data_IF_852528980837
#
_entry.id   IF_852528980837
#
_cell.length_a   1.000
_cell.length_b   1.000
_cell.length_c   1.000
_cell.angle_alpha   90.00
_cell.angle_beta   90.00
_cell.angle_gamma   90.00
#
_symmetry.space_group_name_H-M   'P 1'
#
loop_
_entity.id
_entity.type
_entity.pdbx_description
1 polymer ?
#
# COMPACT_ATOMS: atom_id res chain seq x y z
N UNK A 1 12.40 10.65 -3.67
CA UNK A 1 12.05 11.91 -3.05
C UNK A 1 11.80 11.21 -1.55
N UNK A 2 11.64 12.27 -0.85
CA UNK A 2 11.43 11.37 1.04
C UNK A 2 12.33 10.50 0.86
N UNK A 3 14.11 10.78 0.76
CA UNK A 3 14.87 9.95 1.59
C UNK A 3 14.66 9.31 2.67
N UNK A 4 14.45 9.36 3.53
CA UNK A 4 14.55 9.75 4.59
C UNK A 4 13.14 8.54 5.34
N UNK A 5 11.79 9.32 4.88
CA UNK A 5 11.43 8.34 5.24
C UNK A 5 10.65 7.29 4.76
N UNK A 6 10.94 6.99 3.24
CA UNK A 6 11.11 5.25 2.56
C UNK A 6 12.50 5.17 3.02
N UNK A 7 13.30 5.47 3.69
CA UNK A 7 14.71 5.03 4.14
C UNK A 7 14.14 3.93 5.16
N UNK A 8 13.53 4.61 5.81
CA UNK A 8 13.17 4.01 7.93
C UNK A 8 12.22 2.95 6.95
N UNK A 9 11.36 3.03 6.28
CA UNK A 9 9.81 2.38 5.53
C UNK A 9 10.45 0.63 4.88
N UNK A 10 11.49 1.19 4.36
CA UNK A 10 12.11 0.03 3.51
C UNK A 10 12.88 -0.71 4.01
N UNK A 11 13.62 -0.27 5.59
CA UNK A 11 14.67 -1.11 6.24
C UNK A 11 13.90 -1.58 7.33
N UNK A 12 12.84 -1.26 7.69
CA UNK A 12 11.69 -1.90 8.73
C UNK A 12 11.19 -3.00 8.07
N UNK A 13 10.27 -2.90 6.68
CA UNK A 13 10.14 -4.00 5.62
C UNK A 13 10.57 -4.46 5.89
N UNK A 14 11.69 -4.48 5.16
CA UNK A 14 12.57 -5.60 4.91
C UNK A 14 13.38 -6.77 5.73
N UNK A 15 13.76 -6.11 7.58
CA UNK A 15 13.96 -6.35 8.50
C UNK A 15 12.53 -7.63 9.07
N UNK A 16 11.45 -7.05 8.86
CA UNK A 16 10.08 -7.65 9.15
C UNK A 16 9.88 -8.96 7.97
N UNK A 17 10.07 -8.86 7.19
CA UNK A 17 9.86 -10.09 5.81
C UNK A 17 11.02 -10.88 6.13
N UNK A 18 11.63 -10.75 5.90
CA UNK A 18 12.68 -12.05 6.75
C UNK A 18 12.22 -12.52 7.96
N UNK A 19 11.23 -12.31 8.88
CA UNK A 19 10.59 -13.33 9.86
C UNK A 19 9.22 -14.07 9.19
N UNK A 20 8.96 -13.30 7.63
CA UNK A 20 8.13 -14.50 7.09
C UNK A 20 8.46 -14.72 5.64
N UNK A 21 9.03 -15.65 5.43
CA UNK A 21 10.24 -15.94 3.96
C UNK A 21 8.67 -16.63 3.24
N UNK A 22 7.63 -17.00 3.56
CA UNK A 22 6.58 -17.45 2.64
C UNK A 22 5.67 -16.16 1.92
N UNK A 23 5.82 -15.08 2.49
CA UNK A 23 5.00 -14.08 1.74
C UNK A 23 6.10 -13.43 1.09
N UNK A 24 5.68 -13.14 -0.12
CA UNK A 24 6.39 -12.23 -1.35
C UNK A 24 6.57 -10.80 -0.88
N UNK A 25 7.53 -10.19 -0.35
CA UNK A 25 7.41 -8.34 -0.35
C UNK A 25 7.74 -7.80 -1.59
N UNK A 26 7.17 -6.95 -1.86
CA UNK A 26 7.67 -5.94 -3.15
C UNK A 26 7.36 -4.99 -3.21
N UNK A 27 8.00 -3.87 -3.42
CA UNK A 27 8.23 -2.61 -2.99
C UNK A 27 7.53 -1.41 -4.64
N UNK A 28 7.03 -0.51 -4.64
CA UNK A 28 6.24 0.18 -5.20
C UNK A 28 6.96 1.62 -4.86
N UNK A 29 6.55 2.31 -5.94
CA UNK A 29 6.84 3.99 -5.23
C UNK A 29 5.28 4.65 -5.45
N UNK A 30 4.36 5.47 -5.14
CA UNK A 30 3.04 5.27 -4.74
C UNK A 30 2.24 6.29 -5.77
N UNK A 31 3.40 7.22 -6.39
CA UNK A 31 2.48 7.02 -7.90
C UNK A 31 2.84 6.10 -9.10
N UNK A 32 3.19 5.05 -9.25
CA UNK A 32 3.23 3.97 -9.48
C UNK A 32 1.97 3.05 -8.89
N UNK A 33 2.18 2.82 -7.91
CA UNK A 33 1.19 2.56 -7.05
C UNK A 33 -0.16 2.48 -7.37
N UNK A 34 -0.71 4.17 -7.34
CA UNK A 34 -1.66 5.05 -7.92
C UNK A 34 -2.04 4.44 -9.01
N UNK A 35 -1.38 4.49 -9.98
CA UNK A 35 -1.56 4.23 -11.66
C UNK A 35 -1.76 2.53 -11.60
N UNK A 36 -1.34 1.68 -11.00
CA UNK A 36 -1.53 0.17 -10.73
C UNK A 36 -2.87 0.09 -10.26
N UNK A 37 -3.40 0.45 -8.67
CA UNK A 37 -4.73 0.75 -8.76
C UNK A 37 -5.80 0.72 -9.77
N UNK A 38 -5.46 1.76 -10.71
CA UNK A 38 -6.19 1.92 -12.06
C UNK A 38 -6.52 1.38 -12.79
N UNK A 39 -5.45 0.74 -13.43
CA UNK A 39 -5.04 -0.29 -14.33
C UNK A 39 -4.88 -1.76 -14.29
N UNK A 40 -4.91 -2.50 -12.96
CA UNK A 40 -5.02 -3.75 -12.78
C UNK A 40 -4.89 -3.68 -10.97
N UNK A 41 -5.43 -3.36 -10.58
CA UNK A 41 -6.03 -3.81 -8.72
C UNK A 41 -5.98 -5.08 -8.50
N UNK A 42 -5.97 -6.09 -9.43
CA UNK A 42 -5.82 -7.47 -9.15
C UNK A 42 -4.49 -7.95 -8.58
N UNK A 43 -3.44 -6.89 -9.30
CA UNK A 43 -2.21 -7.61 -8.53
C UNK A 43 -2.20 -7.20 -7.19
N UNK A 44 -2.56 -6.46 -6.52
CA UNK A 44 -2.56 -6.31 -5.35
C UNK A 44 -3.22 -6.73 -4.42
N UNK A 45 -2.70 -7.83 -3.32
CA UNK A 45 -3.25 -8.56 -2.63
C UNK A 45 -3.76 -7.79 -1.03
N UNK A 46 -2.67 -7.49 -0.64
CA UNK A 46 -2.15 -6.53 0.95
C UNK A 46 -1.27 -5.31 0.01
N UNK A 47 -1.53 -4.35 0.74
CA UNK A 47 -0.61 -3.19 0.64
C UNK A 47 -0.23 -2.36 1.74
N UNK A 48 1.31 -1.63 2.64
CA UNK A 48 1.46 -0.93 3.33
C UNK A 48 2.06 0.18 3.32
N UNK A 49 1.80 1.02 3.36
CA UNK A 49 2.57 2.55 3.33
C UNK A 49 2.02 3.57 5.20
N UNK A 50 2.78 4.74 4.93
CA UNK A 50 2.92 5.59 5.41
C UNK A 50 1.39 6.50 5.65
N UNK A 51 1.23 6.93 6.71
CA UNK A 51 -0.55 7.15 7.05
C UNK A 51 -0.86 8.02 5.57
N UNK A 52 -0.13 8.97 5.35
CA UNK A 52 -0.85 10.10 3.97
C UNK A 52 -0.75 9.45 2.76
N UNK A 53 -0.22 8.16 2.21
CA UNK A 53 -0.34 7.47 1.23
C UNK A 53 -1.32 6.87 1.52
N UNK A 54 -1.61 6.09 2.46
CA UNK A 54 -2.31 5.10 3.07
C UNK A 54 -3.96 5.61 2.97
N UNK A 55 -4.35 6.84 3.27
CA UNK A 55 -5.62 7.33 3.44
C UNK A 55 -6.02 7.85 1.69
N UNK A 56 -4.69 8.47 0.81
CA UNK A 56 -5.33 7.75 -0.72
C UNK A 56 -5.26 7.06 -1.30
N UNK A 57 -4.53 6.05 -1.20
CA UNK A 57 -5.11 4.62 -1.45
C UNK A 57 -5.70 3.95 -1.18
N UNK A 58 -6.29 4.04 0.34
CA UNK A 58 -7.99 3.46 0.51
C UNK A 58 -9.17 4.27 -0.08
N UNK A 59 -9.20 5.32 -0.05
CA UNK A 59 -9.86 5.93 -1.28
C UNK A 59 -9.72 5.54 -2.58
N UNK A 60 -8.72 5.84 -3.13
CA UNK A 60 -8.73 5.53 -4.88
C UNK A 60 -9.22 3.97 -4.98
N UNK A 61 -8.76 3.20 -3.53
CA UNK A 61 -9.01 1.59 -3.79
C UNK A 61 -10.91 1.59 -3.48
N UNK A 62 -11.14 2.45 -2.94
CA UNK A 62 -12.89 2.60 -2.27
C UNK A 62 -13.86 2.86 -3.46
N UNK A 63 -12.92 3.94 -4.73
CA UNK A 63 -13.53 4.11 -5.51
C UNK A 63 -13.67 2.92 -6.65
N UNK A 64 -12.83 2.10 -6.91
CA UNK A 64 -12.36 1.27 -7.78
C UNK A 64 -13.78 0.22 -7.43
N UNK A 65 -13.81 0.17 -6.08
CA UNK A 65 -15.33 -1.42 -6.05
C UNK A 65 -16.58 -0.56 -5.45
N UNK A 66 -16.91 0.89 -6.24
CA UNK A 66 -18.13 1.25 -6.42
C UNK A 66 -18.55 2.35 -5.49
N UNK A 67 -17.53 2.68 -4.59
CA UNK A 67 -17.32 4.18 -3.74
C UNK A 67 -16.99 4.25 -2.27
N UNK A 68 -17.38 5.10 -1.47
CA UNK A 68 -16.80 4.85 0.23
C UNK A 68 -18.04 4.23 0.76
N UNK A 69 -19.30 4.55 0.22
CA UNK A 69 -20.32 3.88 0.45
C UNK A 69 -20.38 2.23 1.02
N UNK A 70 -19.30 1.77 0.48
CA UNK A 70 -19.55 -0.24 0.50
C UNK A 70 -17.64 -0.20 1.33
N UNK A 71 -17.66 0.83 1.33
CA UNK A 71 -16.00 0.78 2.10
C UNK A 71 -15.92 0.59 3.42
N UNK A 72 -15.55 -0.65 4.02
CA UNK A 72 -15.45 -0.54 5.25
C UNK A 72 -14.08 -0.25 6.01
N UNK A 73 -13.86 -0.01 6.89
CA UNK A 73 -12.62 0.58 7.89
C UNK A 73 -12.70 0.14 9.11
N UNK A 74 -11.40 0.33 9.72
CA UNK A 74 -11.06 -0.51 10.99
C UNK A 74 -9.61 -0.05 11.89
N UNK A 75 -9.91 0.73 12.57
CA UNK A 75 -8.82 1.26 13.54
C UNK A 75 -8.64 -0.20 14.80
N UNK A 76 -7.26 -0.68 14.88
CA UNK A 76 -6.68 -1.66 15.72
C UNK A 76 -5.65 -1.09 16.56
#
# INVERSE_FOLDING_TARGET
VLAYVYGLWREVADEVSREYPNIKAEYVFVDAAAMWFVKNPEWFEVVVTPNLFGDILTDLGAMIQGGLGVAPGGNI
#
